data_IF_961812093715
#
_entry.id   IF_961812093715
#
_cell.length_a   1.000
_cell.length_b   1.000
_cell.length_c   1.000
_cell.angle_alpha   90.00
_cell.angle_beta   90.00
_cell.angle_gamma   90.00
#
_symmetry.space_group_name_H-M   'P 1'
#
loop_
_entity.id
_entity.type
_entity.pdbx_description
1 polymer ?
#
# COMPACT_ATOMS: atom_id res chain seq x y z
N UNK A 1 4.62 5.24 -1.39
CA UNK A 1 5.77 5.95 -0.73
C UNK A 1 7.21 5.13 -0.81
N UNK A 2 8.65 5.91 -0.93
CA UNK A 2 9.78 5.33 -1.24
C UNK A 2 9.85 3.85 -1.13
N UNK A 3 9.65 3.51 -0.09
CA UNK A 3 9.74 1.83 -0.01
C UNK A 3 8.79 1.20 -0.01
N UNK A 4 7.33 1.41 -0.42
CA UNK A 4 6.30 0.67 -0.44
C UNK A 4 5.50 0.12 -1.85
N UNK A 5 5.31 -0.90 -2.14
CA UNK A 5 4.84 -1.10 -3.52
C UNK A 5 3.34 -1.54 -3.05
N UNK A 6 2.61 -1.39 -3.76
CA UNK A 6 1.07 -1.18 -3.32
C UNK A 6 0.09 -2.02 -4.59
N UNK A 7 0.08 -3.36 -4.77
CA UNK A 7 -0.45 -3.99 -5.87
C UNK A 7 -2.32 -3.99 -5.46
N UNK A 8 -2.89 -3.84 -5.90
CA UNK A 8 -4.54 -4.07 -6.17
C UNK A 8 -5.04 -3.93 -7.70
N UNK A 9 -5.90 -5.31 -7.42
CA UNK A 9 -6.86 -6.12 -8.94
C UNK A 9 -8.02 -6.32 -8.53
N UNK A 10 -8.98 -5.71 -9.43
CA UNK A 10 -10.25 -6.44 -9.49
C UNK A 10 -10.76 -8.17 -9.75
N UNK A 11 -9.37 -8.30 -10.20
CA UNK A 11 -10.19 -10.07 -10.90
C UNK A 11 -8.37 -10.93 -10.22
N UNK A 12 -8.52 -11.86 -9.57
CA UNK A 12 -7.96 -12.60 -8.47
C UNK A 12 -6.65 -13.31 -9.90
N UNK A 13 -7.28 -14.32 -10.76
CA UNK A 13 -6.55 -14.85 -11.41
C UNK A 13 -5.25 -13.55 -12.31
N UNK A 14 -5.66 -12.37 -12.61
CA UNK A 14 -4.49 -11.03 -13.08
C UNK A 14 -4.08 -10.68 -11.71
N UNK A 15 -4.38 -10.52 -10.96
CA UNK A 15 -3.44 -10.73 -9.37
C UNK A 15 -2.27 -12.03 -9.50
N UNK A 16 -2.86 -12.92 -9.33
CA UNK A 16 -1.68 -14.02 -9.68
C UNK A 16 -0.37 -14.11 -10.65
N UNK A 17 -0.76 -13.43 -11.63
CA UNK A 17 0.06 -13.41 -12.51
C UNK A 17 1.10 -12.23 -12.80
N UNK A 18 0.60 -11.38 -12.08
CA UNK A 18 1.26 -9.55 -11.65
C UNK A 18 2.20 -10.25 -10.60
N UNK A 19 1.87 -11.19 -9.58
CA UNK A 19 2.44 -11.16 -8.49
C UNK A 19 4.00 -12.04 -8.99
N UNK A 20 3.53 -13.29 -10.24
CA UNK A 20 4.36 -13.93 -10.30
C UNK A 20 5.73 -13.33 -11.13
N UNK A 21 4.96 -12.29 -12.07
CA UNK A 21 6.10 -11.40 -12.49
C UNK A 21 6.92 -10.40 -11.72
N UNK A 22 6.15 -9.50 -11.06
CA UNK A 22 7.10 -8.76 -9.92
C UNK A 22 8.00 -9.57 -9.10
N UNK A 23 7.56 -10.58 -8.66
CA UNK A 23 8.61 -11.39 -7.88
C UNK A 23 9.90 -12.27 -8.91
N UNK A 24 9.62 -12.14 -9.89
CA UNK A 24 10.68 -12.83 -10.58
C UNK A 24 11.56 -11.67 -11.06
N UNK A 25 11.17 -10.38 -10.99
CA UNK A 25 11.75 -9.35 -11.25
C UNK A 25 12.72 -9.08 -9.97
N UNK A 26 11.93 -8.54 -8.69
CA UNK A 26 12.85 -8.52 -7.65
C UNK A 26 13.77 -9.28 -7.32
N UNK A 27 13.81 -10.59 -7.86
CA UNK A 27 14.78 -11.75 -8.46
C UNK A 27 16.29 -11.35 -8.71
N UNK A 28 15.44 -10.68 -10.26
CA UNK A 28 16.15 -10.37 -11.12
C UNK A 28 17.34 -9.41 -10.58
N UNK A 29 16.67 -8.68 -10.07
CA UNK A 29 17.10 -6.95 -9.25
C UNK A 29 17.43 -7.43 -7.96
N UNK A 30 17.82 -8.65 -7.65
CA UNK A 30 18.19 -8.39 -5.87
C UNK A 30 17.67 -8.00 -5.01
N UNK A 31 16.23 -7.56 -5.07
CA UNK A 31 15.27 -7.08 -4.53
C UNK A 31 14.90 -7.86 -3.24
N UNK A 32 15.27 -8.13 -2.25
CA UNK A 32 14.59 -8.67 -0.52
C UNK A 32 13.69 -8.05 -0.13
N UNK A 33 12.23 -8.43 -0.24
CA UNK A 33 11.09 -8.29 1.02
C UNK A 33 11.29 -8.74 1.96
N UNK A 34 10.98 -7.78 3.13
CA UNK A 34 11.02 -8.42 4.66
C UNK A 34 9.61 -9.21 4.69
N UNK A 35 9.27 -10.15 5.02
CA UNK A 35 8.10 -11.08 5.47
C UNK A 35 7.39 -10.45 6.35
N UNK A 36 7.72 -9.54 7.55
CA UNK A 36 7.22 -8.73 8.48
C UNK A 36 5.84 -7.63 7.92
N UNK A 37 6.74 -6.98 6.40
CA UNK A 37 6.12 -6.50 5.97
C UNK A 37 5.26 -6.26 4.73
N UNK A 38 5.22 -7.83 4.59
CA UNK A 38 4.29 -8.21 3.64
C UNK A 38 3.04 -8.45 3.60
N UNK A 39 2.02 -7.92 2.87
CA UNK A 39 0.75 -8.11 3.12
C UNK A 39 -0.03 -8.45 1.67
N UNK A 40 -1.37 -9.95 2.25
CA UNK A 40 -1.29 -10.46 0.86
C UNK A 40 -2.93 -10.61 1.07
N UNK A 41 -3.93 -10.44 0.19
CA UNK A 41 -5.01 -10.24 -0.36
C UNK A 41 -5.85 -9.30 0.85
N UNK A 42 -5.91 -8.58 1.49
CA UNK A 42 -6.54 -7.72 2.86
C UNK A 42 -7.46 -6.80 1.49
N UNK A 43 -9.03 -7.37 2.09
CA UNK A 43 -10.15 -6.66 0.95
C UNK A 43 -10.04 -4.61 2.09
N UNK A 44 -9.33 -4.86 3.01
CA UNK A 44 -8.77 -3.16 3.85
C UNK A 44 -7.54 -3.33 4.53
N UNK A 45 -6.61 -2.17 3.93
CA UNK A 45 -5.42 -1.83 4.13
C UNK A 45 -5.25 -0.80 4.60
N UNK A 46 -4.65 -0.07 5.40
CA UNK A 46 -4.11 1.38 6.35
C UNK A 46 -2.82 1.84 5.53
N UNK A 47 -3.04 2.44 4.52
CA UNK A 47 -1.83 3.26 3.52
C UNK A 47 -1.93 4.66 3.57
N UNK A 48 -0.73 5.11 3.86
CA UNK A 48 -0.55 6.62 4.17
C UNK A 48 -1.37 7.68 4.63
N UNK A 49 -1.77 6.79 6.04
CA UNK A 49 -2.68 7.50 6.83
C UNK A 49 -4.06 7.44 6.01
N UNK A 50 -4.69 6.69 4.77
CA UNK A 50 -5.75 6.27 4.26
C UNK A 50 -6.42 4.53 4.93
N UNK A 51 -7.13 4.56 5.02
CA UNK A 51 -7.90 3.45 4.74
C UNK A 51 -8.69 3.10 3.69
N UNK A 52 -7.74 2.45 3.17
CA UNK A 52 -8.06 1.89 1.20
C UNK A 52 -9.20 0.59 1.67
N UNK A 53 -10.47 0.49 0.76
CA UNK A 53 -10.91 -0.96 0.74
C UNK A 53 -11.50 -0.69 -1.05
N UNK A 54 -12.24 -1.59 -1.41
CA UNK A 54 -13.17 -1.86 -2.52
C UNK A 54 -13.94 -1.04 -2.88
N UNK A 55 -14.13 0.04 -1.70
CA UNK A 55 -15.45 0.98 -1.94
C UNK A 55 -14.49 1.94 -2.54
N UNK A 56 -12.84 2.34 -2.08
CA UNK A 56 -12.15 4.00 -2.29
C UNK A 56 -11.38 3.59 -0.87
N UNK A 57 -11.32 5.14 -1.23
CA UNK A 57 -10.44 5.72 0.16
C UNK A 57 -11.09 6.86 1.34
N UNK A 58 -11.12 6.09 2.54
CA UNK A 58 -11.17 6.97 3.66
C UNK A 58 -10.40 7.49 4.36
N UNK A 59 -9.86 8.87 4.67
CA UNK A 59 -8.93 9.75 5.31
C UNK A 59 -9.26 9.38 6.85
N UNK A 60 -7.97 8.79 7.82
CA UNK A 60 -8.25 8.42 8.78
C UNK A 60 -7.96 9.90 9.54
N UNK A 61 -8.62 9.79 10.81
CA UNK A 61 -8.75 11.13 11.89
C UNK A 61 -7.59 11.93 12.21
N UNK A 62 -6.66 10.53 12.38
CA UNK A 62 -5.22 11.02 13.07
C UNK A 62 -4.79 12.22 12.13
N UNK A 63 -4.50 11.95 10.47
CA UNK A 63 -4.26 12.96 9.62
C UNK A 63 -4.93 13.78 9.20
N UNK A 64 -6.23 14.18 9.71
CA UNK A 64 -7.17 15.26 9.70
C UNK A 64 -6.54 16.13 11.19
N UNK A 65 -6.50 15.38 11.73
CA UNK A 65 -5.64 15.99 13.62
C UNK A 65 -4.47 16.91 13.32
N UNK A 66 -3.64 15.75 12.76
CA UNK A 66 -2.30 16.10 12.31
C UNK A 66 -2.39 17.54 11.71
N UNK A 67 -3.12 17.35 10.55
CA UNK A 67 -3.49 18.51 9.47
C UNK A 67 -4.15 19.86 10.47
N UNK A 68 -5.38 20.04 11.10
CA UNK A 68 -5.60 20.92 12.16
C UNK A 68 -4.60 21.68 13.37
N UNK A 69 -3.70 20.64 13.69
CA UNK A 69 -2.79 21.26 14.14
C UNK A 69 -1.43 21.90 13.69
N UNK A 70 -1.29 21.71 12.67
CA UNK A 70 0.33 22.34 11.73
C UNK A 70 -0.03 23.48 11.92
N UNK A 71 0.74 24.20 12.50
CA UNK A 71 0.73 25.56 12.33
C UNK A 71 1.47 26.48 11.54
N UNK A 72 1.06 27.10 10.27
CA UNK A 72 2.44 27.51 9.64
C UNK A 72 3.05 28.60 10.29
N UNK A 73 4.43 28.90 10.16
CA UNK A 73 5.00 30.10 11.18
C UNK A 73 5.04 30.93 9.74
N UNK A 74 4.22 32.10 9.86
CA UNK A 74 4.11 32.96 9.37
C UNK A 74 5.88 33.72 9.16
#
# INVERSE_FOLDING_TARGET
FINDIIIAFNILEEYLEYLKAIFGLFTEKGIFISPKKFYLSYPNVELLSFKVNALGLIIIIKRITALKNLKFLN
#
